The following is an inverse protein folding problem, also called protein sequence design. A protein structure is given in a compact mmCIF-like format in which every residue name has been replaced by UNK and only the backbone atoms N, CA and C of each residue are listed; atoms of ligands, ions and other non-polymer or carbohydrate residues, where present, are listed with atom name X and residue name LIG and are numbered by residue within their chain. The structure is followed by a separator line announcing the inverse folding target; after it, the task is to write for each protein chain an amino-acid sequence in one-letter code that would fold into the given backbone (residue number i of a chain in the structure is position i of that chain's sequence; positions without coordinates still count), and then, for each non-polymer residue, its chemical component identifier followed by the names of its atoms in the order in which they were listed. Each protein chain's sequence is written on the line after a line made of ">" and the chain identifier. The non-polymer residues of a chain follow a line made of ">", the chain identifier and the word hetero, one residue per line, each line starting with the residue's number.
data_IF_438851192675
#
_entry.id   IF_438851192675
#
_cell.length_a   1.000
_cell.length_b   1.000
_cell.length_c   1.000
_cell.angle_alpha   90.00
_cell.angle_beta   90.00
_cell.angle_gamma   90.00
#
_symmetry.space_group_name_H-M   'P 1'
#
loop_
_entity.id
_entity.type
_entity.pdbx_description
1 polymer ?
#
# COMPACT_ATOMS: atom_id res chain seq x y z
N UNK A 1 -8.75 -49.47 3.41
CA UNK A 1 -9.85 -48.23 2.14
C UNK A 1 -9.45 -47.36 3.14
N UNK A 2 -8.93 -45.89 2.44
CA UNK A 2 -9.09 -44.63 2.61
C UNK A 2 -10.06 -44.09 2.28
N UNK A 3 -10.72 -43.12 3.13
CA UNK A 3 -11.74 -42.84 2.39
C UNK A 3 -12.00 -41.86 0.94
N UNK A 4 -12.57 -41.26 0.64
CA UNK A 4 -12.29 -40.67 -0.52
C UNK A 4 -12.43 -38.73 -0.14
N UNK A 5 -11.37 -38.13 -0.65
CA UNK A 5 -10.98 -36.84 0.11
C UNK A 5 -12.53 -36.15 -0.28
N UNK A 6 -12.69 -35.06 0.68
CA UNK A 6 -13.75 -33.96 0.43
C UNK A 6 -14.03 -33.62 -0.36
N UNK A 7 -14.99 -33.14 -0.91
CA UNK A 7 -15.29 -31.79 -2.75
C UNK A 7 -14.56 -31.02 -2.02
N UNK A 8 -13.59 -30.61 -2.89
CA UNK A 8 -12.89 -28.81 -2.89
C UNK A 8 -14.14 -28.07 -2.69
N UNK A 9 -14.81 -26.78 -1.79
CA UNK A 9 -15.69 -25.51 -2.01
C UNK A 9 -15.15 -25.19 -3.16
N UNK A 10 -16.19 -25.13 -3.90
CA UNK A 10 -16.34 -24.28 -5.01
C UNK A 10 -16.21 -23.07 -4.77
N UNK A 11 -15.43 -22.21 -4.59
CA UNK A 11 -15.89 -20.55 -5.48
C UNK A 11 -15.97 -20.06 -6.21
N UNK A 12 -17.29 -19.88 -6.34
CA UNK A 12 -17.99 -19.40 -7.59
C UNK A 12 -17.11 -18.07 -7.34
N UNK A 13 -16.68 -17.49 -8.10
CA UNK A 13 -16.41 -16.08 -8.13
C UNK A 13 -18.14 -14.89 -8.83
N UNK A 14 -18.24 -13.96 -7.78
CA UNK A 14 -19.28 -13.86 -8.42
C UNK A 14 -19.29 -13.31 -9.62
N UNK A 15 -20.53 -13.24 -10.50
CA UNK A 15 -20.74 -12.20 -11.77
C UNK A 15 -20.47 -11.52 -11.48
N UNK A 16 -19.32 -10.83 -12.63
CA UNK A 16 -19.55 -9.07 -12.73
C UNK A 16 -20.33 -8.39 -13.45
N UNK A 17 -21.39 -8.23 -12.39
CA UNK A 17 -22.18 -7.26 -12.56
C UNK A 17 -21.52 -5.92 -11.48
N UNK A 18 -21.51 -4.42 -12.61
CA UNK A 18 -21.36 -3.05 -12.33
C UNK A 18 -20.16 -3.34 -11.46
N UNK A 19 -19.39 -1.91 -12.44
CA UNK A 19 -18.03 -1.43 -12.10
C UNK A 19 -18.10 -0.74 -10.70
N UNK A 20 -18.16 -1.29 -9.56
CA UNK A 20 -18.45 -0.32 -8.55
C UNK A 20 -16.83 0.17 -8.41
N UNK A 21 -17.35 1.53 -8.57
CA UNK A 21 -15.72 2.28 -8.16
C UNK A 21 -15.33 1.69 -6.60
N UNK A 22 -14.26 1.22 -6.06
CA UNK A 22 -14.15 0.63 -4.81
C UNK A 22 -14.10 1.76 -3.94
N UNK A 23 -14.99 1.54 -3.00
CA UNK A 23 -16.15 2.49 -1.88
C UNK A 23 -14.81 2.30 -0.99
N UNK A 24 -14.19 3.78 -0.60
CA UNK A 24 -12.81 3.86 0.75
C UNK A 24 -13.29 3.31 2.20
N UNK A 25 -12.62 3.02 2.65
CA UNK A 25 -12.75 1.56 4.02
C UNK A 25 -13.09 3.21 4.61
N UNK A 26 -14.38 2.67 5.84
CA UNK A 26 -14.62 3.48 6.88
C UNK A 26 -13.35 3.03 8.01
N UNK A 27 -12.70 4.04 8.09
CA UNK A 27 -11.97 4.21 9.10
C UNK A 27 -12.05 5.01 10.33
N UNK A 28 -12.02 4.02 11.35
CA UNK A 28 -12.04 5.06 12.91
C UNK A 28 -11.45 5.86 13.12
N UNK A 29 -11.96 7.53 13.93
CA UNK A 29 -10.46 8.62 14.05
C UNK A 29 -9.72 8.21 14.96
N UNK A 30 -10.22 7.44 15.54
CA UNK A 30 -9.25 6.59 16.90
C UNK A 30 -8.50 5.45 16.61
N UNK A 31 -7.22 4.99 16.68
CA UNK A 31 -6.57 3.91 16.46
C UNK A 31 -6.24 2.92 17.94
N UNK A 32 -5.82 2.08 18.19
CA UNK A 32 -5.09 1.45 19.06
C UNK A 32 -4.27 2.05 19.56
N UNK A 33 -3.68 2.67 21.08
CA UNK A 33 -2.91 2.84 21.85
C UNK A 33 -1.27 3.12 20.54
N UNK A 34 -0.88 3.90 20.59
CA UNK A 34 0.43 4.14 19.79
C UNK A 34 0.39 3.83 18.34
N UNK A 35 -0.76 3.39 17.89
CA UNK A 35 -1.15 2.92 16.53
C UNK A 35 -0.84 4.33 15.54
N UNK A 36 -0.32 3.61 14.30
CA UNK A 36 -0.22 4.85 13.19
C UNK A 36 -1.11 4.51 12.13
N UNK A 37 -1.20 5.61 11.51
CA UNK A 37 -2.32 5.47 10.14
C UNK A 37 -2.04 5.24 9.08
N UNK A 38 -2.25 4.38 8.44
CA UNK A 38 -1.93 3.95 7.00
C UNK A 38 -2.85 4.72 6.34
N UNK A 39 -2.42 5.21 4.95
CA UNK A 39 -3.29 5.99 3.87
C UNK A 39 -3.12 5.87 2.68
N UNK A 40 -3.52 5.57 1.22
CA UNK A 40 -3.34 5.61 0.25
C UNK A 40 -3.19 7.30 -0.16
N UNK A 41 -2.33 7.64 -0.51
CA UNK A 41 -1.96 9.58 -1.16
C UNK A 41 -1.91 9.26 -2.85
N UNK A 42 -2.44 9.93 -3.32
CA UNK A 42 -2.42 9.94 -4.74
C UNK A 42 -1.87 11.06 -5.46
N UNK A 43 -0.83 11.36 -6.27
CA UNK A 43 -0.55 13.13 -6.98
C UNK A 43 -1.17 12.76 -8.43
N UNK A 44 -2.03 13.40 -8.22
CA UNK A 44 -2.48 14.22 -10.20
C UNK A 44 -1.47 14.07 -11.53
N UNK A 45 -0.99 12.33 -11.83
CA UNK A 45 -0.18 12.60 -12.91
C UNK A 45 -0.16 12.96 -14.38
N UNK A 46 -0.91 13.94 -14.34
CA UNK A 46 -0.89 14.38 -15.76
C UNK A 46 -0.04 15.14 -16.14
N UNK A 47 0.23 14.47 -17.24
CA UNK A 47 -0.17 14.06 -18.49
C UNK A 47 -0.63 12.21 -18.47
N UNK A 48 0.11 11.76 -17.41
CA UNK A 48 0.66 9.95 -16.98
C UNK A 48 -0.93 9.80 -16.02
N UNK A 49 -1.08 8.68 -15.91
CA UNK A 49 -1.74 8.12 -14.71
C UNK A 49 -1.62 8.81 -13.18
N UNK A 50 -2.20 8.77 -12.51
CA UNK A 50 -1.93 9.02 -10.80
C UNK A 50 -1.00 8.42 -10.95
N UNK A 51 -0.34 8.99 -9.93
CA UNK A 51 0.84 7.84 -9.16
C UNK A 51 0.44 8.05 -7.65
N UNK A 52 0.60 6.76 -6.67
CA UNK A 52 0.23 6.62 -5.66
C UNK A 52 0.87 6.01 -4.86
N UNK A 53 1.11 6.23 -3.69
CA UNK A 53 1.64 5.98 -2.41
C UNK A 53 1.04 5.03 -1.28
N UNK A 54 1.51 4.30 -0.58
CA UNK A 54 1.10 3.94 0.60
C UNK A 54 1.84 5.23 1.94
N UNK A 55 1.20 5.78 2.56
CA UNK A 55 1.48 6.39 3.56
C UNK A 55 1.69 6.29 5.01
N UNK A 56 2.45 5.89 5.98
CA UNK A 56 2.27 5.77 7.08
C UNK A 56 2.72 7.27 7.88
N UNK A 57 1.83 7.38 8.25
CA UNK A 57 1.34 9.12 9.09
C UNK A 57 2.34 8.67 10.83
N UNK A 58 3.04 9.96 10.80
CA UNK A 58 3.79 9.95 12.47
C UNK A 58 2.68 10.17 13.72
N UNK A 59 2.28 9.83 14.12
CA UNK A 59 1.61 10.24 15.75
C UNK A 59 1.51 11.36 15.95
N UNK A 60 3.09 12.05 16.46
CA UNK A 60 3.31 13.40 16.34
C UNK A 60 3.20 14.31 15.47
N UNK A 61 3.32 14.41 14.40
CA UNK A 61 3.39 14.99 13.40
C UNK A 61 2.78 14.03 12.14
N UNK A 62 1.51 14.68 12.04
CA UNK A 62 0.78 14.04 11.06
C UNK A 62 1.11 14.36 9.50
N UNK A 63 1.66 15.41 8.95
CA UNK A 63 2.15 15.42 7.67
C UNK A 63 3.10 14.99 7.27
N UNK A 64 4.25 13.95 8.71
CA UNK A 64 5.32 13.57 8.15
C UNK A 64 5.20 12.25 8.63
N UNK A 65 6.08 11.29 7.55
CA UNK A 65 5.27 9.67 7.81
C UNK A 65 6.76 8.86 6.80
N UNK A 66 6.49 8.12 6.96
CA UNK A 66 6.78 6.80 5.49
C UNK A 66 6.23 6.82 4.02
N UNK A 67 6.71 6.95 3.34
CA UNK A 67 5.95 6.52 1.77
C UNK A 67 6.79 5.52 1.68
N UNK A 68 5.41 4.55 0.97
CA UNK A 68 5.96 3.09 0.73
C UNK A 68 5.43 3.51 -1.31
N UNK A 69 5.72 3.25 -2.16
CA UNK A 69 5.90 3.43 -3.40
C UNK A 69 6.62 2.56 -4.39
N UNK A 70 5.95 2.32 -5.76
CA UNK A 70 6.74 2.00 -6.58
C UNK A 70 7.05 3.35 -7.60
N UNK A 71 8.28 3.10 -8.02
CA UNK A 71 8.89 4.37 -9.08
C UNK A 71 9.52 3.47 -9.92
N UNK A 72 9.63 4.18 -11.06
CA UNK A 72 10.51 3.72 -12.68
C UNK A 72 9.12 4.43 -13.56
N UNK A 73 9.44 3.30 -14.91
CA UNK A 73 8.82 3.08 -15.94
C UNK A 73 8.34 2.61 -17.17
N UNK A 74 7.76 2.43 -17.81
CA UNK A 74 7.44 0.96 -18.53
C UNK A 74 8.64 0.72 -19.52
N UNK A 75 9.84 1.18 -19.62
CA UNK A 75 10.99 1.19 -20.23
C UNK A 75 11.55 0.71 -19.13
N UNK A 76 12.02 0.95 -18.42
CA UNK A 76 13.02 0.97 -17.38
C UNK A 76 12.63 -0.31 -17.07
N UNK A 77 11.26 -0.44 -16.07
CA UNK A 77 10.46 -1.22 -15.53
C UNK A 77 10.34 -0.54 -14.01
N UNK A 78 9.61 -0.86 -13.18
CA UNK A 78 9.00 -0.52 -11.59
C UNK A 78 10.32 -1.25 -10.40
N UNK A 79 10.48 -0.79 -9.55
CA UNK A 79 11.17 -1.00 -8.41
C UNK A 79 10.53 -0.30 -7.03
N UNK A 80 10.29 -0.37 -6.22
CA UNK A 80 9.79 -0.96 -5.23
C UNK A 80 10.72 1.10 -4.18
N UNK A 81 9.97 1.62 -4.01
CA UNK A 81 10.87 2.79 -2.81
C UNK A 81 10.49 3.07 -1.53
N UNK A 82 11.17 3.38 -0.38
CA UNK A 82 10.90 3.10 0.89
C UNK A 82 11.24 4.72 1.16
N UNK A 83 11.00 6.08 1.30
CA UNK A 83 11.27 7.21 1.89
C UNK A 83 10.36 7.39 3.04
N UNK A 84 11.39 7.59 4.34
CA UNK A 84 11.30 7.97 5.51
C UNK A 84 11.18 9.44 5.61
N UNK A 85 11.24 9.94 6.93
CA UNK A 85 11.00 11.04 7.13
C UNK A 85 10.61 12.23 6.03
N UNK A 86 9.20 11.49 5.42
CA UNK A 86 8.77 12.60 4.45
C UNK A 86 7.92 13.37 4.86
N UNK A 87 8.00 14.21 4.04
CA UNK A 87 6.96 15.75 4.61
C UNK A 87 5.88 15.84 3.43
N UNK A 88 4.86 15.68 3.60
CA UNK A 88 3.67 15.64 2.41
C UNK A 88 3.55 17.35 2.40
N UNK A 89 4.01 18.01 3.24
CA UNK A 89 3.86 19.61 2.40
C UNK A 89 4.53 20.17 1.97
N UNK A 90 5.56 19.14 1.33
CA UNK A 90 6.57 19.69 0.65
C UNK A 90 6.50 18.74 -0.41
N UNK A 91 5.13 18.15 -1.12
CA UNK A 91 4.80 17.33 -2.21
C UNK A 91 3.32 16.85 -1.59
N UNK A 92 2.68 18.04 -2.12
CA UNK A 92 1.32 17.73 -1.42
C UNK A 92 0.22 17.12 -2.29
N UNK A 93 -0.03 15.85 -2.07
CA UNK A 93 -1.23 14.92 -2.60
C UNK A 93 -2.53 15.67 -2.81
N UNK A 94 -2.57 15.07 -4.01
CA UNK A 94 -4.38 15.50 -4.63
C UNK A 94 -5.29 14.79 -3.69
N UNK A 95 -5.27 13.38 -3.02
CA UNK A 95 -6.08 13.34 -2.20
C UNK A 95 -5.39 12.22 -1.25
N UNK A 96 -5.55 12.24 -0.34
CA UNK A 96 -5.41 11.47 1.04
C UNK A 96 -6.35 10.80 1.52
N UNK A 97 -6.47 9.58 1.61
CA UNK A 97 -7.60 8.16 2.01
C UNK A 97 -7.08 7.44 3.11
N UNK A 98 -7.82 7.33 4.23
CA UNK A 98 -7.56 6.20 5.19
C UNK A 98 -8.10 5.44 4.64
N UNK A 99 -6.54 4.27 5.16
CA UNK A 99 -6.82 2.56 5.13
C UNK A 99 -7.21 2.15 6.10
N UNK A 100 -6.32 1.93 7.13
CA UNK A 100 -6.43 1.40 8.20
C UNK A 100 -5.54 1.56 9.25
N UNK A 101 -5.24 1.37 10.35
CA UNK A 101 -4.65 1.42 11.89
C UNK A 101 -3.45 0.53 12.25
N UNK A 102 -2.58 0.82 11.88
CA UNK A 102 -1.12 -0.33 12.33
C UNK A 102 -0.92 0.05 13.58
N UNK A 103 -0.52 -1.44 14.32
CA UNK A 103 -0.48 -1.71 15.50
C UNK A 103 0.93 -1.20 15.23
N UNK A 104 1.37 -0.39 16.89
CA UNK A 104 2.53 -0.13 17.43
C UNK A 104 3.92 -1.04 17.01
N UNK A 105 3.55 -2.03 17.21
CA UNK A 105 4.49 -2.83 17.13
C UNK A 105 5.09 -3.60 15.68
N UNK A 106 4.51 -3.03 15.12
CA UNK A 106 4.73 -3.29 13.46
C UNK A 106 5.64 -2.46 12.72
N UNK A 107 5.71 -1.21 13.22
CA UNK A 107 6.46 -0.02 12.86
C UNK A 107 7.07 1.01 14.13
N UNK A 108 8.40 1.01 13.74
CA UNK A 108 9.18 1.93 14.62
C UNK A 108 9.32 3.39 14.10
N UNK A 109 8.50 3.99 14.77
CA UNK A 109 8.07 5.70 14.63
C UNK A 109 9.41 6.05 14.53
N UNK A 110 10.02 6.22 15.89
CA UNK A 110 11.40 6.87 16.12
C UNK A 110 12.27 6.68 15.18
N UNK A 111 12.87 5.27 14.06
CA UNK A 111 13.20 5.36 12.95
C UNK A 111 12.54 6.00 11.89
N UNK A 112 11.11 6.22 11.76
CA UNK A 112 10.28 6.84 10.58
C UNK A 112 10.95 8.28 10.35
N UNK A 113 11.45 9.03 11.42
CA UNK A 113 11.70 10.47 11.62
C UNK A 113 13.03 10.75 10.69
N UNK A 114 13.69 9.42 10.64
CA UNK A 114 15.23 9.78 10.55
C UNK A 114 15.75 9.31 9.12
N UNK A 115 15.67 9.97 7.74
CA UNK A 115 16.51 9.09 6.86
C UNK A 115 17.51 8.10 6.92
N UNK A 116 17.42 6.74 7.10
CA UNK A 116 18.39 6.07 7.84
C UNK A 116 18.58 5.34 5.92
N UNK A 117 18.57 5.30 4.83
CA UNK A 117 17.99 4.98 3.46
C UNK A 117 17.00 3.84 3.08
N UNK A 118 17.62 3.07 2.07
CA UNK A 118 16.51 2.04 1.69
C UNK A 118 16.34 0.77 2.08
N UNK A 119 17.04 0.36 3.63
CA UNK A 119 17.16 -1.09 3.90
C UNK A 119 15.65 -1.14 4.46
N UNK A 120 14.84 -1.73 5.26
CA UNK A 120 13.90 -2.60 5.69
C UNK A 120 14.21 -2.50 7.30
N UNK A 121 13.49 -1.66 8.30
CA UNK A 121 14.06 -1.27 9.61
C UNK A 121 12.86 -1.54 10.07
N UNK A 122 11.90 -2.48 9.64
CA UNK A 122 10.71 -3.18 10.68
C UNK A 122 10.45 -4.25 10.18
N UNK A 123 9.21 -5.21 10.85
CA UNK A 123 8.74 -6.22 9.96
C UNK A 123 7.92 -6.29 8.97
N UNK A 124 7.23 -4.79 9.12
CA UNK A 124 5.89 -4.29 8.50
C UNK A 124 6.95 -3.96 6.58
N UNK A 125 8.17 -3.60 6.55
CA UNK A 125 9.00 -3.16 5.55
C UNK A 125 9.38 -4.39 5.29
N UNK A 126 9.78 -5.38 5.77
CA UNK A 126 10.38 -6.78 5.48
C UNK A 126 9.39 -7.66 4.70
N UNK A 127 7.76 -7.12 5.10
CA UNK A 127 6.68 -8.01 4.28
C UNK A 127 6.47 -7.51 3.21
N UNK A 128 6.95 -6.18 2.98
CA UNK A 128 6.55 -5.26 1.84
C UNK A 128 8.00 -5.69 0.77
N UNK A 129 8.71 -6.41 1.72
CA UNK A 129 10.21 -6.39 1.00
C UNK A 129 9.69 -8.11 0.06
N UNK A 130 8.95 -8.88 0.38
CA UNK A 130 9.19 -10.51 0.22
C UNK A 130 7.73 -10.16 -0.90
N UNK A 131 6.63 -9.06 -0.74
CA UNK A 131 6.48 -9.07 -2.15
C UNK A 131 6.73 -8.47 -3.79
N UNK A 132 6.44 -9.26 -4.33
CA UNK A 132 7.49 -9.34 -6.11
C UNK A 132 6.91 -7.77 -6.81
N UNK A 133 7.64 -7.04 -6.95
CA UNK A 133 7.52 -6.04 -8.02
C UNK A 133 6.88 -6.70 -8.92
N UNK A 134 6.10 -5.71 -9.84
CA UNK A 134 5.29 -5.65 -11.34
C UNK A 134 6.32 -6.07 -12.20
N UNK A 135 6.52 -7.20 -13.19
CA UNK A 135 7.85 -7.33 -14.06
C UNK A 135 7.00 -6.29 -15.33
N UNK A 136 8.03 -5.90 -16.05
CA UNK A 136 8.03 -5.22 -16.98
C UNK A 136 6.77 -5.63 -17.73
N UNK A 137 5.96 -5.07 -17.93
CA UNK A 137 4.41 -5.63 -18.77
C UNK A 137 3.88 -3.85 -19.16
N UNK A 138 4.18 -3.72 -20.73
CA UNK A 138 2.44 -2.96 -21.34
C UNK A 138 1.59 -3.70 -20.96
N UNK A 139 0.78 -3.24 -20.12
CA UNK A 139 -0.79 -3.76 -20.00
C UNK A 139 -1.43 -3.89 -21.23
N UNK A 140 -1.71 -4.88 -21.43
CA UNK A 140 -2.87 -5.67 -22.12
C UNK A 140 -4.43 -5.53 -21.16
N UNK A 141 -5.31 -4.93 -21.24
CA UNK A 141 -6.03 -4.37 -20.05
C UNK A 141 -7.06 -5.62 -19.94
N UNK A 142 -6.69 -6.89 -20.28
CA UNK A 142 -7.72 -8.19 -19.83
C UNK A 142 -7.30 -8.83 -18.28
N UNK A 143 -6.07 -8.21 -17.69
CA UNK A 143 -6.07 -9.47 -16.88
C UNK A 143 -5.85 -9.04 -15.66
N UNK A 144 -7.07 -8.92 -14.89
CA UNK A 144 -7.86 -8.32 -13.85
C UNK A 144 -6.68 -9.35 -12.46
N UNK A 145 -5.64 -8.82 -12.10
CA UNK A 145 -5.60 -9.42 -10.89
C UNK A 145 -5.50 -8.71 -9.80
N UNK A 146 -6.25 -9.90 -8.97
CA UNK A 146 -7.40 -9.76 -7.81
C UNK A 146 -5.94 -9.95 -6.47
N UNK A 147 -5.58 -8.51 -6.11
CA UNK A 147 -5.08 -9.34 -4.67
C UNK A 147 -5.82 -9.60 -3.62
N UNK A 148 -5.80 -10.97 -3.14
CA UNK A 148 -6.19 -11.22 -1.78
C UNK A 148 -5.27 -11.37 -0.91
N UNK A 149 -5.91 -10.27 0.27
CA UNK A 149 -5.15 -10.37 1.52
C UNK A 149 -5.31 -11.42 2.64
#
# INVERSE_FOLDING_TARGET
>A
MLPPPPPRPSFRAPATDASSTPRAPAVPKSGPAGGLLLELIKNNGAPFNDHWAYFVRSSSSPSVGIVYEAIGDVRSGFQRQIRRNHDLTSDLPSSQIPLQWIDAKFINEELMLHDQGPMPRCIFEESLCMVKVPEKTLNDTTESVCIEL
#
